data_IF_334559382449
#
_entry.id   IF_334559382449
#
_cell.length_a   1.000
_cell.length_b   1.000
_cell.length_c   1.000
_cell.angle_alpha   90.00
_cell.angle_beta   90.00
_cell.angle_gamma   90.00
#
_symmetry.space_group_name_H-M   'P 1'
#
loop_
_entity.id
_entity.type
_entity.pdbx_description
1 polymer ?
#
# COMPACT_ATOMS: atom_id res chain seq x y z
N UNK A 1 -0.56 -20.93 25.57
CA UNK A 1 0.18 -19.43 25.57
C UNK A 1 1.71 -19.83 25.55
N UNK A 2 1.62 -20.19 27.03
CA UNK A 2 3.27 -20.18 27.48
C UNK A 2 4.09 -21.28 27.02
N UNK A 3 4.02 -22.21 26.46
CA UNK A 3 4.87 -22.89 26.14
C UNK A 3 4.82 -22.97 24.79
N UNK A 4 4.45 -22.40 23.72
CA UNK A 4 4.70 -21.93 22.69
C UNK A 4 5.76 -20.44 22.23
N UNK A 5 4.89 -19.82 23.08
CA UNK A 5 6.14 -18.92 23.69
C UNK A 5 7.50 -19.05 23.73
N UNK A 6 7.97 -20.46 24.87
CA UNK A 6 8.92 -21.18 25.02
C UNK A 6 9.83 -21.94 23.52
N UNK A 7 9.02 -22.30 23.26
CA UNK A 7 9.31 -23.15 21.93
C UNK A 7 10.00 -21.70 20.90
N UNK A 8 9.03 -20.85 20.45
CA UNK A 8 9.43 -19.55 19.45
C UNK A 8 10.82 -19.12 20.11
N UNK A 9 11.10 -18.94 21.49
CA UNK A 9 12.13 -18.42 21.74
C UNK A 9 13.66 -19.48 21.53
N UNK A 10 13.16 -20.91 22.06
CA UNK A 10 13.83 -21.78 21.84
C UNK A 10 14.48 -21.76 20.28
N UNK A 11 13.18 -21.69 19.44
CA UNK A 11 13.96 -22.05 17.94
C UNK A 11 14.32 -20.60 17.18
N UNK A 12 14.18 -19.35 18.04
CA UNK A 12 15.23 -18.07 17.79
C UNK A 12 16.20 -18.21 17.62
N UNK A 13 17.06 -19.01 18.93
CA UNK A 13 17.68 -18.59 19.23
C UNK A 13 18.84 -19.50 18.97
N UNK A 14 18.37 -20.66 18.59
CA UNK A 14 19.16 -21.99 17.77
C UNK A 14 18.52 -22.46 16.39
N UNK A 15 20.15 -22.83 15.42
CA UNK A 15 19.69 -23.70 14.73
C UNK A 15 18.42 -25.02 14.69
N UNK A 16 17.17 -24.81 13.82
CA UNK A 16 16.59 -25.44 13.44
C UNK A 16 16.56 -27.28 13.82
N UNK A 17 17.82 -27.31 13.21
CA UNK A 17 18.63 -28.91 13.61
C UNK A 17 19.34 -29.10 14.65
N UNK A 18 19.22 -28.21 15.43
CA UNK A 18 20.31 -28.81 17.07
C UNK A 18 19.33 -28.77 18.24
N UNK A 19 18.07 -27.76 17.81
CA UNK A 19 16.88 -27.45 18.89
C UNK A 19 16.49 -29.14 19.94
N UNK A 20 16.75 -30.37 18.94
CA UNK A 20 16.10 -31.41 19.78
C UNK A 20 16.84 -31.99 20.48
N UNK A 21 18.47 -31.62 20.38
CA UNK A 21 19.22 -32.06 21.21
C UNK A 21 19.64 -31.22 22.01
N UNK A 22 19.13 -30.22 22.61
CA UNK A 22 19.10 -28.88 23.73
C UNK A 22 18.60 -29.73 24.73
N UNK A 23 19.49 -29.47 25.77
CA UNK A 23 18.66 -29.49 27.45
C UNK A 23 17.89 -28.90 27.78
N UNK A 24 17.43 -27.50 26.78
CA UNK A 24 15.90 -26.92 27.51
C UNK A 24 15.19 -26.85 26.66
N UNK A 25 14.97 -27.92 25.51
CA UNK A 25 14.18 -28.42 24.84
C UNK A 25 13.68 -29.71 25.67
N UNK A 26 14.76 -30.63 25.37
CA UNK A 26 14.25 -31.96 26.63
C UNK A 26 13.32 -31.86 28.15
N UNK A 27 14.03 -30.94 28.48
CA UNK A 27 13.21 -30.52 29.96
C UNK A 27 11.82 -29.61 29.32
N UNK A 28 11.55 -28.73 28.72
CA UNK A 28 10.25 -28.30 27.78
C UNK A 28 9.39 -29.68 28.04
N UNK A 29 9.60 -30.23 26.57
CA UNK A 29 9.19 -31.45 26.19
C UNK A 29 8.86 -32.51 27.58
N UNK A 30 9.36 -32.74 28.70
CA UNK A 30 9.59 -33.28 29.62
C UNK A 30 7.95 -33.02 29.95
N UNK A 31 8.16 -31.76 30.22
CA UNK A 31 7.05 -31.38 30.85
C UNK A 31 5.54 -31.11 30.43
N UNK A 32 5.34 -31.60 29.29
CA UNK A 32 4.40 -31.81 27.96
C UNK A 32 4.48 -32.62 27.12
N UNK A 33 4.86 -34.21 28.35
CA UNK A 33 4.79 -35.45 27.43
C UNK A 33 3.07 -35.64 27.18
N UNK A 34 2.87 -36.16 26.47
CA UNK A 34 1.84 -36.70 25.53
C UNK A 34 0.58 -35.58 25.61
N UNK A 35 1.43 -34.37 25.27
CA UNK A 35 0.46 -32.84 25.06
C UNK A 35 0.47 -33.05 23.49
N UNK A 36 -0.52 -33.51 22.79
CA UNK A 36 -0.69 -33.19 21.21
C UNK A 36 -0.69 -31.83 20.66
N UNK A 37 -1.10 -30.32 21.50
CA UNK A 37 -1.01 -29.56 21.07
C UNK A 37 0.53 -28.91 20.61
N UNK A 38 1.28 -29.57 22.17
CA UNK A 38 2.54 -28.98 21.86
C UNK A 38 3.39 -29.39 21.11
N UNK A 39 3.13 -30.49 20.80
CA UNK A 39 4.12 -31.57 19.23
C UNK A 39 3.14 -30.64 18.43
N UNK A 40 2.20 -30.46 17.99
CA UNK A 40 1.50 -29.67 16.53
C UNK A 40 2.33 -27.88 16.99
N UNK A 41 2.30 -27.42 17.92
CA UNK A 41 3.17 -26.46 17.70
C UNK A 41 4.43 -26.22 17.59
N UNK A 42 4.59 -27.05 17.99
CA UNK A 42 6.47 -27.54 17.78
C UNK A 42 6.36 -27.92 16.17
N UNK A 43 6.23 -28.79 15.65
CA UNK A 43 6.43 -29.41 14.34
C UNK A 43 5.97 -27.88 13.26
N UNK A 44 5.03 -27.00 13.98
CA UNK A 44 4.75 -25.86 12.93
C UNK A 44 5.70 -24.84 13.34
N UNK A 45 6.56 -24.69 13.92
CA UNK A 45 7.55 -23.80 14.48
C UNK A 45 8.87 -24.40 14.01
N UNK A 46 8.76 -25.42 13.67
CA UNK A 46 10.21 -26.43 13.27
C UNK A 46 10.14 -25.54 11.59
N UNK A 47 8.93 -25.93 10.99
CA UNK A 47 8.62 -25.87 9.49
C UNK A 47 8.97 -24.16 9.87
N UNK A 48 8.15 -23.46 10.16
CA UNK A 48 8.70 -22.12 10.05
C UNK A 48 10.35 -21.62 10.02
N UNK A 49 10.58 -22.28 11.32
CA UNK A 49 11.92 -21.76 11.13
C UNK A 49 13.37 -22.28 10.12
N UNK A 50 12.73 -23.61 9.61
CA UNK A 50 13.62 -24.22 8.87
C UNK A 50 13.39 -22.79 7.13
N UNK A 51 12.31 -22.65 7.20
CA UNK A 51 12.03 -21.67 6.08
C UNK A 51 12.98 -19.97 6.43
N UNK A 52 12.61 -19.75 7.57
CA UNK A 52 13.79 -18.25 8.00
C UNK A 52 15.24 -19.10 8.06
N UNK A 53 15.48 -19.90 8.14
CA UNK A 53 16.60 -19.97 7.88
C UNK A 53 17.59 -19.95 6.20
N UNK A 54 15.90 -20.72 5.26
CA UNK A 54 17.03 -20.81 4.24
C UNK A 54 16.84 -19.24 3.63
N UNK A 55 15.94 -18.52 4.13
CA UNK A 55 16.35 -16.74 3.74
C UNK A 55 17.86 -16.11 4.23
N UNK A 56 18.40 -16.69 5.75
CA UNK A 56 18.85 -16.09 6.76
C UNK A 56 20.21 -16.87 6.35
N UNK A 57 20.84 -17.50 5.03
CA UNK A 57 22.09 -17.87 5.44
C UNK A 57 22.74 -17.57 6.20
N UNK A 58 23.66 -18.48 6.95
CA UNK A 58 24.67 -18.16 7.81
C UNK A 58 26.01 -17.74 6.86
N UNK A 59 26.54 -16.62 7.57
CA UNK A 59 27.77 -15.39 7.25
C UNK A 59 27.26 -14.47 6.44
N UNK A 60 26.03 -14.40 6.19
CA UNK A 60 25.27 -12.96 5.74
C UNK A 60 25.28 -11.78 6.52
N UNK A 61 25.88 -10.52 5.98
CA UNK A 61 25.83 -9.14 6.92
C UNK A 61 24.67 -8.83 7.22
N UNK A 62 24.61 -8.00 8.41
CA UNK A 62 22.96 -7.55 8.62
C UNK A 62 22.13 -6.85 8.15
N UNK A 63 22.89 -6.44 6.86
CA UNK A 63 22.04 -5.74 5.92
C UNK A 63 21.47 -6.36 5.11
N UNK A 64 22.30 -7.71 4.47
CA UNK A 64 21.84 -8.57 4.01
C UNK A 64 20.53 -9.64 4.54
N UNK A 65 20.75 -9.86 5.83
CA UNK A 65 19.69 -10.61 6.61
C UNK A 65 18.76 -9.74 6.98
N UNK A 66 19.07 -8.34 7.12
CA UNK A 66 17.52 -7.50 6.89
C UNK A 66 16.62 -7.39 5.73
N UNK A 67 17.43 -7.22 4.68
CA UNK A 67 17.03 -7.44 3.53
C UNK A 67 16.17 -8.95 3.33
N UNK A 68 16.44 -9.94 3.57
CA UNK A 68 15.96 -11.41 3.37
C UNK A 68 14.98 -11.43 4.55
N UNK A 69 14.86 -10.84 5.68
CA UNK A 69 13.94 -10.78 6.44
C UNK A 69 12.56 -10.03 5.79
N UNK A 70 12.56 -9.14 5.41
CA UNK A 70 11.67 -8.31 4.66
C UNK A 70 11.11 -8.89 3.57
N UNK A 71 12.03 -9.40 2.34
CA UNK A 71 11.72 -10.12 1.60
C UNK A 71 10.97 -11.47 1.72
N UNK A 72 11.41 -12.26 3.05
CA UNK A 72 10.23 -13.00 3.26
C UNK A 72 8.88 -13.36 4.05
N UNK A 73 8.78 -12.28 4.81
CA UNK A 73 7.86 -11.18 5.22
C UNK A 73 6.73 -10.70 4.01
N UNK A 74 7.37 -10.49 3.12
CA UNK A 74 6.65 -9.91 1.85
C UNK A 74 6.14 -11.15 1.30
N UNK A 75 7.26 -12.12 0.87
CA UNK A 75 6.53 -13.92 0.32
C UNK A 75 5.55 -14.18 0.63
N UNK A 76 5.14 -14.25 1.90
CA UNK A 76 4.58 -14.89 3.40
C UNK A 76 3.49 -14.12 3.62
N UNK A 77 2.99 -12.52 3.25
CA UNK A 77 2.31 -11.88 3.70
C UNK A 77 0.69 -12.28 3.82
N UNK A 78 -0.04 -13.13 3.41
CA UNK A 78 -1.06 -13.41 3.39
C UNK A 78 -1.24 -15.50 3.54
N UNK A 79 -0.14 -15.49 3.86
CA UNK A 79 0.64 -16.88 4.90
C UNK A 79 -0.48 -16.55 6.22
N UNK A 80 -1.21 -17.50 6.60
CA UNK A 80 -1.45 -17.47 8.31
C UNK A 80 -0.25 -17.84 9.69
N UNK A 81 1.23 -17.74 8.63
CA UNK A 81 2.49 -18.14 9.47
C UNK A 81 2.67 -16.58 9.69
N UNK A 82 2.58 -15.90 8.99
CA UNK A 82 3.58 -14.29 8.86
C UNK A 82 3.90 -13.96 10.16
N UNK A 83 2.74 -14.16 10.86
CA UNK A 83 3.43 -13.21 12.13
C UNK A 83 4.36 -14.34 12.89
N UNK A 84 4.20 -15.35 13.36
CA UNK A 84 5.46 -16.69 13.22
C UNK A 84 6.89 -16.39 12.78
N UNK A 85 6.39 -16.43 11.79
CA UNK A 85 7.84 -15.51 10.89
C UNK A 85 8.18 -14.37 11.15
N UNK A 86 7.60 -13.08 11.34
CA UNK A 86 8.33 -12.51 12.12
C UNK A 86 8.44 -12.41 13.39
N UNK A 87 8.10 -12.95 14.45
CA UNK A 87 8.63 -13.25 15.44
C UNK A 87 9.26 -14.28 15.96
N UNK A 88 10.04 -15.12 14.79
CA UNK A 88 10.86 -16.04 14.92
C UNK A 88 12.65 -14.87 14.52
N UNK A 89 12.15 -14.36 13.82
CA UNK A 89 13.24 -13.61 12.85
C UNK A 89 13.62 -12.42 14.11
N UNK A 90 12.35 -11.43 14.45
CA UNK A 90 12.87 -10.24 15.84
C UNK A 90 13.13 -10.91 16.76
N UNK A 91 12.95 -12.30 17.28
CA UNK A 91 13.45 -12.55 18.43
C UNK A 91 15.30 -13.82 18.13
N UNK A 92 15.20 -13.88 17.15
CA UNK A 92 16.61 -14.52 16.64
C UNK A 92 17.86 -13.98 16.06
N UNK A 93 17.29 -12.83 15.42
CA UNK A 93 18.19 -11.34 14.69
C UNK A 93 18.13 -10.32 15.16
N UNK A 94 16.92 -9.74 16.09
CA UNK A 94 17.02 -8.36 16.24
C UNK A 94 17.89 -7.67 17.20
N UNK A 95 18.54 -8.43 17.97
CA UNK A 95 19.54 -8.09 19.15
C UNK A 95 20.88 -8.18 18.30
N UNK A 96 21.51 -8.37 17.14
CA UNK A 96 22.61 -7.99 16.41
C UNK A 96 22.91 -6.96 15.91
N UNK A 97 21.65 -6.93 14.82
CA UNK A 97 21.17 -5.68 14.46
C UNK A 97 21.27 -4.24 14.80
N UNK A 98 21.93 -2.85 13.62
CA UNK A 98 22.09 -1.98 14.37
C UNK A 98 20.25 -1.20 14.88
N UNK A 99 20.44 0.22 15.95
CA UNK A 99 19.00 0.70 16.65
C UNK A 99 18.81 0.69 14.94
N UNK A 100 18.97 1.56 13.83
CA UNK A 100 18.73 2.29 12.78
C UNK A 100 18.55 0.74 11.50
N UNK A 101 19.15 -0.27 11.70
CA UNK A 101 18.74 -1.44 11.34
C UNK A 101 17.03 -1.93 12.05
N UNK A 102 17.11 -2.00 13.30
CA UNK A 102 15.76 -2.75 13.72
C UNK A 102 14.88 -1.56 13.34
N UNK A 103 14.69 -0.05 14.14
CA UNK A 103 13.61 0.47 13.76
C UNK A 103 13.46 0.90 12.04
N UNK A 104 14.03 0.36 10.87
CA UNK A 104 13.62 -0.17 9.63
C UNK A 104 13.05 -1.49 9.96
N UNK A 105 13.47 -2.53 10.26
CA UNK A 105 12.59 -3.46 10.20
C UNK A 105 11.25 -3.56 10.74
N UNK A 106 11.06 -2.53 11.92
CA UNK A 106 9.73 -2.35 12.22
C UNK A 106 9.12 -1.69 11.21
N UNK A 107 9.78 -0.82 10.97
CA UNK A 107 8.79 0.20 9.73
C UNK A 107 8.66 -0.77 8.59
N UNK A 108 9.29 -1.54 8.30
CA UNK A 108 9.02 -2.45 6.87
C UNK A 108 8.07 -3.49 7.17
N UNK A 109 8.13 -4.23 8.38
CA UNK A 109 7.09 -5.01 9.07
C UNK A 109 5.84 -4.68 8.87
N UNK A 110 5.86 -3.68 9.58
CA UNK A 110 4.17 -2.63 9.19
C UNK A 110 3.80 -2.72 8.53
N UNK A 111 4.87 -1.86 7.18
CA UNK A 111 4.14 -1.86 6.03
C UNK A 111 3.74 -2.95 4.81
N UNK A 112 4.47 -4.06 5.41
CA UNK A 112 4.16 -5.23 4.57
C UNK A 112 2.55 -5.87 5.53
N UNK A 113 2.53 -6.05 6.56
CA UNK A 113 1.86 -6.68 7.37
C UNK A 113 0.65 -5.97 7.08
N UNK A 114 0.42 -4.34 6.79
CA UNK A 114 -0.76 -3.62 6.36
C UNK A 114 -1.32 -3.93 4.83
N UNK A 115 -0.37 -4.93 4.22
CA UNK A 115 -1.13 -5.02 2.65
C UNK A 115 -1.43 -4.52 1.72
N UNK A 116 -0.91 -2.42 1.98
CA UNK A 116 -0.84 -1.99 0.80
C UNK A 116 -0.02 -1.45 0.50
N UNK A 117 -0.02 -1.56 -0.88
CA UNK A 117 1.27 -1.01 -1.86
C UNK A 117 1.35 0.56 -2.36
N UNK A 118 -0.16 0.79 -2.36
CA UNK A 118 -0.56 2.22 -2.91
C UNK A 118 -2.06 2.67 -2.22
N UNK A 119 -2.24 4.10 -1.62
CA UNK A 119 -3.45 4.99 -1.90
C UNK A 119 -3.81 5.30 -2.96
N UNK A 120 -5.30 4.77 -3.25
CA UNK A 120 -5.79 5.70 -4.29
C UNK A 120 -6.65 6.66 -3.37
N UNK A 121 -6.53 7.66 -3.84
CA UNK A 121 -7.32 9.12 -3.46
C UNK A 121 -7.77 9.48 -4.61
N UNK A 122 -9.59 10.16 -4.51
CA UNK A 122 -10.07 10.45 -5.77
C UNK A 122 -11.17 11.23 -4.97
N UNK A 123 -11.77 11.94 -6.10
CA UNK A 123 -13.01 12.30 -5.09
C UNK A 123 -14.47 12.27 -6.04
N UNK A 124 -15.49 12.04 -5.43
CA UNK A 124 -16.77 11.16 -5.72
C UNK A 124 -17.56 12.85 -5.68
N UNK A 125 -17.31 13.99 -5.63
CA UNK A 125 -18.39 15.46 -5.57
C UNK A 125 -18.21 16.17 -6.82
N UNK A 126 -19.09 16.57 -7.51
CA UNK A 126 -18.97 17.09 -8.73
C UNK A 126 -20.71 17.52 -8.73
N UNK A 127 -20.75 18.74 -9.34
CA UNK A 127 -21.81 19.85 -9.25
C UNK A 127 -23.52 19.02 -9.21
N UNK A 128 -24.40 18.71 -8.23
CA UNK A 128 -25.51 18.26 -8.61
C UNK A 128 -26.39 18.66 -9.92
N UNK A 129 -26.13 17.97 -10.55
CA UNK A 129 -26.55 18.06 -12.37
C UNK A 129 -27.52 17.24 -12.51
N UNK A 130 -28.78 17.06 -12.83
CA UNK A 130 -29.60 16.12 -13.40
C UNK A 130 -28.84 15.35 -14.41
N UNK A 131 -28.22 14.11 -13.96
CA UNK A 131 -27.36 13.47 -14.97
C UNK A 131 -26.30 11.98 -14.03
N UNK A 132 -25.48 11.86 -15.12
CA UNK A 132 -24.02 10.99 -15.00
C UNK A 132 -22.89 11.93 -13.80
N UNK A 133 -22.00 11.54 -13.52
CA UNK A 133 -20.75 11.91 -12.65
C UNK A 133 -19.94 12.45 -14.50
N UNK A 134 -20.23 13.84 -14.42
CA UNK A 134 -18.92 14.25 -15.46
C UNK A 134 -17.76 13.58 -15.96
N UNK A 135 -16.80 13.05 -14.81
CA UNK A 135 -15.88 12.35 -15.50
C UNK A 135 -15.93 10.58 -16.23
N UNK A 136 -17.41 10.33 -15.49
CA UNK A 136 -17.90 9.00 -16.30
C UNK A 136 -18.29 9.49 -17.70
N UNK A 137 -19.10 10.14 -18.15
CA UNK A 137 -19.09 10.85 -19.39
C UNK A 137 -17.91 10.84 -20.17
N UNK A 138 -16.63 11.81 -19.63
CA UNK A 138 -16.16 12.16 -20.27
C UNK A 138 -14.92 11.00 -21.02
N UNK A 139 -14.81 10.25 -19.50
CA UNK A 139 -13.93 9.01 -20.04
C UNK A 139 -14.71 7.80 -20.43
N UNK A 140 -15.77 7.25 -20.11
CA UNK A 140 -16.77 6.17 -20.89
C UNK A 140 -15.79 5.06 -21.74
N UNK A 141 -15.14 5.58 -22.84
CA UNK A 141 -14.25 5.05 -23.74
C UNK A 141 -13.17 4.09 -22.75
N UNK A 142 -12.45 5.22 -22.54
CA UNK A 142 -11.37 4.12 -21.61
C UNK A 142 -12.30 3.17 -20.18
N UNK A 143 -13.35 3.57 -19.59
CA UNK A 143 -14.01 3.29 -18.08
C UNK A 143 -14.39 1.83 -19.20
N UNK A 144 -15.01 1.90 -19.96
CA UNK A 144 -15.26 0.54 -20.87
C UNK A 144 -14.30 -0.40 -21.23
N UNK A 145 -13.77 -0.03 -21.31
CA UNK A 145 -12.22 -0.51 -21.85
C UNK A 145 -11.66 -1.42 -20.96
N UNK A 146 -12.08 -1.06 -19.33
CA UNK A 146 -11.00 -1.40 -18.76
C UNK A 146 -11.90 -2.30 -17.52
N UNK A 147 -13.34 -1.93 -17.13
CA UNK A 147 -14.04 -2.55 -16.50
C UNK A 147 -14.82 -3.30 -17.16
N UNK A 148 -15.50 -3.03 -18.37
CA UNK A 148 -16.19 -3.69 -19.79
C UNK A 148 -17.45 -2.86 -19.77
N UNK A 149 -18.31 -3.08 -20.85
CA UNK A 149 -19.29 -2.38 -20.85
C UNK A 149 -20.53 -2.80 -20.06
N UNK A 150 -20.70 -4.03 -19.75
CA UNK A 150 -21.65 -4.50 -19.09
C UNK A 150 -21.72 -3.54 -17.40
N UNK A 151 -20.39 -3.67 -16.81
CA UNK A 151 -19.81 -2.97 -16.22
C UNK A 151 -20.31 -1.39 -15.35
N UNK A 152 -20.00 -0.90 -17.14
CA UNK A 152 -20.63 0.48 -17.17
C UNK A 152 -21.83 1.09 -16.94
N UNK A 153 -22.31 -0.20 -17.81
CA UNK A 153 -24.04 0.24 -18.25
C UNK A 153 -24.58 0.08 -16.86
N UNK A 154 -24.50 -0.82 -15.83
CA UNK A 154 -24.93 -1.45 -14.71
C UNK A 154 -24.66 -0.73 -13.63
N UNK A 155 -23.38 0.05 -13.45
CA UNK A 155 -23.07 0.87 -12.46
C UNK A 155 -23.58 2.41 -11.86
N UNK A 156 -23.94 2.73 -10.88
CA UNK A 156 -24.87 3.52 -10.09
C UNK A 156 -23.28 4.86 -10.61
N UNK A 157 -23.79 5.18 -11.93
CA UNK A 157 -22.96 6.38 -12.35
C UNK A 157 -22.91 8.00 -12.02
N UNK A 158 -24.18 7.85 -11.14
CA UNK A 158 -23.89 9.12 -10.52
C UNK A 158 -23.36 9.48 -9.17
N UNK A 159 -23.21 8.13 -8.71
CA UNK A 159 -22.36 7.87 -6.89
C UNK A 159 -20.79 7.73 -7.38
N UNK A 160 -20.91 6.77 -8.38
CA UNK A 160 -19.55 6.26 -7.98
C UNK A 160 -19.01 6.91 -9.26
N UNK A 161 -17.19 6.86 -8.78
CA UNK A 161 -16.23 7.67 -10.02
C UNK A 161 -15.59 6.13 -10.23
N UNK A 162 -16.12 5.24 -11.65
CA UNK A 162 -15.71 4.68 -12.52
C UNK A 162 -14.24 5.12 -13.22
N UNK A 163 -13.79 6.14 -13.61
CA UNK A 163 -12.70 6.08 -13.42
C UNK A 163 -11.07 6.32 -12.70
N UNK A 164 -11.47 6.58 -11.43
CA UNK A 164 -10.89 5.76 -10.37
C UNK A 164 -10.60 4.70 -10.31
N UNK A 165 -12.08 3.60 -10.16
CA UNK A 165 -12.04 2.34 -10.33
C UNK A 165 -11.27 1.70 -11.04
N UNK A 166 -11.21 2.09 -12.35
CA UNK A 166 -10.68 1.85 -13.60
C UNK A 166 -9.25 2.14 -13.99
N UNK A 167 -8.76 2.87 -13.36
CA UNK A 167 -7.53 3.59 -12.84
C UNK A 167 -7.08 2.45 -11.89
N UNK A 168 -7.84 1.90 -10.41
CA UNK A 168 -7.61 0.78 -9.51
C UNK A 168 -7.47 -0.59 -9.81
N UNK A 169 -8.11 -0.73 -11.05
CA UNK A 169 -8.39 -2.20 -11.86
C UNK A 169 -6.52 -2.38 -12.59
N UNK A 170 -6.41 -1.20 -13.57
CA UNK A 170 -5.70 -1.56 -13.61
C UNK A 170 -3.64 -1.59 -12.88
N UNK A 171 -3.84 -0.88 -11.96
CA UNK A 171 -2.79 -1.14 -11.10
C UNK A 171 -3.06 -2.54 -10.78
N UNK A 172 -4.04 -3.05 -10.14
CA UNK A 172 -3.95 -4.24 -9.67
C UNK A 172 -3.89 -5.40 -10.12
N UNK A 173 -4.44 -4.93 -11.90
CA UNK A 173 -4.22 -6.20 -13.02
C UNK A 173 -2.65 -7.24 -13.25
N UNK A 174 -1.80 -5.59 -12.52
CA UNK A 174 -0.56 -6.39 -12.87
C UNK A 174 0.21 -7.41 -11.49
N UNK A 175 -0.87 -7.25 -11.10
CA UNK A 175 -0.44 -8.78 -10.16
C UNK A 175 0.48 -8.52 -9.05
N UNK A 176 1.11 -7.77 -8.80
CA UNK A 176 2.10 -7.72 -8.13
C UNK A 176 1.67 -6.37 -6.65
N UNK A 177 0.76 -5.89 -6.93
CA UNK A 177 1.22 -4.29 -5.80
C UNK A 177 -0.71 -4.87 -5.90
N UNK A 178 -1.23 -4.60 -4.14
CA UNK A 178 -2.33 -4.30 -3.70
C UNK A 178 -2.73 -2.63 -2.79
N UNK A 179 -3.37 -2.54 -3.30
CA UNK A 179 -3.91 -1.07 -2.73
C UNK A 179 -5.20 -0.61 -2.39
N UNK A 180 -5.33 0.20 -1.05
CA UNK A 180 -6.73 1.12 -0.62
C UNK A 180 -7.42 1.56 -1.60
N UNK A 181 -8.63 1.50 -1.96
CA UNK A 181 -9.58 2.30 -2.59
C UNK A 181 -10.93 2.26 -1.98
N UNK A 182 -11.39 3.05 -1.73
CA UNK A 182 -12.16 3.72 -0.84
C UNK A 182 -13.74 4.45 -2.04
N UNK A 183 -14.83 3.60 -2.39
CA UNK A 183 -15.48 3.94 -3.31
C UNK A 183 -17.14 4.36 -2.50
N UNK A 184 -17.26 4.33 -1.39
CA UNK A 184 -18.67 4.62 -0.88
C UNK A 184 -18.32 5.77 0.46
N UNK A 185 -19.06 6.48 -0.38
CA UNK A 185 -19.57 8.01 0.77
C UNK A 185 -20.40 7.56 2.26
N UNK A 186 -21.19 6.65 2.16
CA UNK A 186 -22.07 6.26 2.99
C UNK A 186 -21.47 7.05 4.35
N UNK A 187 -20.26 6.91 4.73
CA UNK A 187 -19.81 7.08 6.17
C UNK A 187 -19.53 8.07 5.79
N UNK A 188 -20.14 9.71 6.04
CA UNK A 188 -19.66 10.59 6.20
C UNK A 188 -18.98 10.96 7.77
N UNK A 189 -18.29 9.94 8.80
CA UNK A 189 -18.47 9.61 9.92
C UNK A 189 -16.86 9.70 10.53
N UNK A 190 -16.47 9.91 12.14
CA UNK A 190 -15.22 9.34 12.17
C UNK A 190 -14.97 8.07 11.79
N UNK A 191 -15.73 7.39 11.60
CA UNK A 191 -15.39 6.25 11.06
C UNK A 191 -14.20 5.60 9.77
N UNK A 192 -14.82 6.37 8.98
CA UNK A 192 -14.82 6.90 7.41
C UNK A 192 -12.85 7.34 7.68
N UNK A 193 -12.73 8.88 8.12
CA UNK A 193 -11.76 9.35 8.72
C UNK A 193 -10.94 8.27 9.54
N UNK A 194 -11.17 7.60 10.12
CA UNK A 194 -9.80 6.58 10.94
C UNK A 194 -9.68 5.48 9.87
N UNK A 195 -11.09 4.67 9.35
CA UNK A 195 -10.42 4.00 7.86
C UNK A 195 -9.09 4.45 6.90
N UNK A 196 -9.88 5.63 6.46
CA UNK A 196 -8.75 6.65 5.40
C UNK A 196 -6.67 7.21 5.95
N UNK A 197 -7.14 7.23 7.41
CA UNK A 197 -5.96 6.98 8.08
C UNK A 197 -4.91 6.40 8.44
N UNK A 198 -5.71 5.21 8.71
CA UNK A 198 -5.30 3.35 8.57
C UNK A 198 -4.40 3.28 7.56
N UNK A 199 -5.42 3.44 6.28
CA UNK A 199 -5.01 2.91 5.06
C UNK A 199 -3.88 4.02 4.61
N UNK A 200 -3.88 5.20 4.99
CA UNK A 200 -2.85 6.18 4.79
C UNK A 200 -1.44 5.92 5.78
N UNK A 201 -1.52 5.53 6.46
CA UNK A 201 -0.49 5.49 7.32
C UNK A 201 -0.13 3.71 7.24
N UNK A 202 -0.53 2.15 6.76
CA UNK A 202 -0.58 1.68 5.96
C UNK A 202 0.31 1.44 4.59
N UNK A 203 -0.18 2.50 3.91
CA UNK A 203 0.22 2.55 2.47
C UNK A 203 1.53 2.82 1.80
N UNK A 204 2.53 2.32 0.90
CA UNK A 204 3.66 2.69 0.67
C UNK A 204 4.02 4.34 -0.07
N UNK A 205 2.93 4.08 -1.29
CA UNK A 205 2.83 5.36 -2.09
C UNK A 205 1.28 6.14 -1.80
N UNK A 206 1.09 6.66 -2.60
CA UNK A 206 -0.32 7.47 -2.69
C UNK A 206 -0.14 7.73 -3.98
N UNK A 207 -1.27 7.81 -4.72
CA UNK A 207 -1.55 8.01 -6.09
C UNK A 207 -2.93 8.82 -5.61
N UNK A 208 -2.92 10.00 -6.62
CA UNK A 208 -4.19 10.80 -6.30
C UNK A 208 -4.74 10.58 -7.69
N UNK A 209 -5.83 10.70 -8.16
CA UNK A 209 -6.24 10.83 -9.31
C UNK A 209 -7.07 12.64 -9.53
N UNK A 210 -6.41 13.84 -10.19
CA UNK A 210 -6.91 14.74 -9.65
C UNK A 210 -8.41 15.65 -10.81
N UNK A 211 -9.01 15.72 -10.26
CA UNK A 211 -10.14 16.46 -11.10
C UNK A 211 -10.11 18.15 -10.49
N UNK A 212 -10.67 18.70 -11.89
CA UNK A 212 -10.76 20.15 -11.28
C UNK A 212 -11.63 20.19 -10.50
N UNK A 213 -12.66 19.81 -10.43
CA UNK A 213 -13.73 19.69 -8.82
C UNK A 213 -13.15 19.69 -7.60
N UNK A 214 -12.12 18.67 -7.35
CA UNK A 214 -11.47 19.13 -6.26
C UNK A 214 -10.63 19.95 -5.45
N UNK A 215 -11.11 21.33 -6.47
CA UNK A 215 -10.67 22.52 -5.65
C UNK A 215 -11.78 23.16 -5.29
N UNK A 216 -12.91 22.84 -5.41
CA UNK A 216 -14.49 23.55 -5.23
C UNK A 216 -14.36 23.51 -3.90
N UNK A 217 -14.83 24.52 -3.02
CA UNK A 217 -14.89 24.55 -1.74
C UNK A 217 -16.36 23.42 -1.35
N UNK A 218 -16.24 22.55 -0.49
CA UNK A 218 -17.37 21.25 -0.03
C UNK A 218 -18.40 22.22 0.65
N UNK A 219 -19.83 21.61 -0.40
CA UNK A 219 -20.87 22.00 0.46
C UNK A 219 -20.92 21.19 1.43
N UNK A 220 -21.12 22.15 2.58
CA UNK A 220 -21.46 22.15 3.72
C UNK A 220 -21.81 20.86 4.65
N UNK A 221 -21.44 20.42 5.51
CA UNK A 221 -20.44 20.61 6.64
C UNK A 221 -19.16 19.49 5.75
N UNK A 222 -19.23 18.76 4.75
CA UNK A 222 -18.21 17.65 4.47
C UNK A 222 -16.59 18.69 4.07
N UNK A 223 -15.44 17.60 4.98
CA UNK A 223 -14.39 18.25 4.94
C UNK A 223 -14.14 17.75 3.32
N UNK A 224 -12.97 18.20 2.62
CA UNK A 224 -12.22 17.40 1.48
C UNK A 224 -10.72 16.72 1.73
N UNK A 225 -12.24 15.26 1.63
CA UNK A 225 -11.12 14.41 1.94
C UNK A 225 -9.68 13.92 1.19
N UNK A 226 -9.78 14.14 -0.30
CA UNK A 226 -8.85 14.34 -0.82
C UNK A 226 -7.59 15.35 -0.64
N UNK A 227 -7.84 16.57 0.13
CA UNK A 227 -6.96 17.97 0.61
C UNK A 227 -6.44 17.06 1.80
N UNK A 228 -7.64 16.66 2.46
CA UNK A 228 -6.71 15.66 3.94
C UNK A 228 -5.84 14.85 3.46
N UNK A 229 -6.06 13.39 2.59
CA UNK A 229 -5.11 12.53 2.12
C UNK A 229 -3.70 13.12 1.81
N UNK A 230 -4.04 13.89 0.64
CA UNK A 230 -2.66 15.06 0.56
C UNK A 230 -2.21 15.24 1.58
N UNK A 231 -2.58 16.31 2.65
CA UNK A 231 -2.08 16.95 3.50
C UNK A 231 -1.30 15.54 4.25
N UNK A 232 -2.08 14.80 4.33
CA UNK A 232 -1.56 13.35 5.53
C UNK A 232 -0.02 12.87 4.30
N UNK A 233 -0.28 12.36 3.34
CA UNK A 233 1.02 12.17 2.19
C UNK A 233 2.14 12.83 2.22
N UNK A 234 1.94 14.33 2.61
CA UNK A 234 3.04 15.32 3.06
C UNK A 234 3.56 15.04 4.52
N UNK A 235 2.69 15.05 5.60
CA UNK A 235 2.95 14.85 7.12
C UNK A 235 4.05 13.47 6.89
N UNK A 236 3.84 12.01 6.18
CA UNK A 236 4.16 10.60 6.29
C UNK A 236 5.59 10.83 5.68
N UNK A 237 5.38 11.56 4.37
CA UNK A 237 6.79 11.86 3.89
C UNK A 237 7.79 12.18 4.54
N UNK A 238 7.35 13.55 5.38
CA UNK A 238 8.48 13.88 6.44
C UNK A 238 8.71 13.74 7.86
N UNK A 239 7.78 12.97 7.86
CA UNK A 239 8.50 11.77 9.19
C UNK A 239 9.64 11.16 9.07
N UNK A 240 9.00 10.47 7.07
CA UNK A 240 10.02 9.18 6.91
C UNK A 240 10.87 9.69 5.92
N UNK A 241 11.74 10.91 6.38
CA UNK A 241 12.43 11.97 5.75
C UNK A 241 12.80 11.48 4.70
N UNK A 242 11.72 11.59 3.55
CA UNK A 242 11.41 11.45 2.85
C UNK A 242 11.22 12.47 1.33
N UNK A 243 11.16 12.76 0.48
CA UNK A 243 10.56 13.92 -0.66
C UNK A 243 9.06 13.88 -0.35
N UNK A 244 8.07 14.43 -0.84
CA UNK A 244 7.35 14.35 -0.92
C UNK A 244 6.44 13.94 -2.40
N UNK A 245 7.70 13.44 -3.38
CA UNK A 245 7.64 12.88 -4.40
C UNK A 245 7.35 11.29 -4.97
N UNK A 246 8.86 10.47 -3.08
CA UNK A 246 8.71 9.61 -3.15
C UNK A 246 7.45 8.68 -2.53
N UNK A 247 6.98 9.90 -2.12
CA UNK A 247 5.37 8.97 -1.70
C UNK A 247 4.06 9.93 -2.22
N UNK A 248 4.16 10.49 -2.99
CA UNK A 248 2.84 11.19 -3.57
C UNK A 248 2.88 11.42 -5.05
N UNK A 249 2.05 10.68 -6.01
CA UNK A 249 2.06 10.51 -7.82
C UNK A 249 0.73 11.02 -7.84
N UNK A 250 0.79 12.01 -9.02
CA UNK A 250 -0.58 12.57 -9.31
C UNK A 250 -0.93 12.17 -10.61
N UNK A 251 -2.51 11.53 -11.14
CA UNK A 251 -2.50 11.08 -12.46
C UNK A 251 -3.72 12.33 -12.41
N UNK A 252 -3.58 13.77 -13.57
CA UNK A 252 -4.36 14.29 -13.76
C UNK A 252 -5.73 13.93 -14.92
N UNK A 253 -7.09 14.23 -14.53
CA UNK A 253 -7.99 13.74 -15.65
C UNK A 253 -8.58 15.04 -16.36
N UNK A 254 -7.52 15.72 -16.36
CA UNK A 254 -7.63 16.31 -17.30
C UNK A 254 -7.13 16.76 -18.71
N UNK A 255 -7.07 17.38 -20.11
CA UNK A 255 -6.33 17.27 -21.28
C UNK A 255 -4.90 17.28 -21.26
N UNK A 256 -5.02 18.59 -20.65
CA UNK A 256 -3.46 19.20 -20.76
C UNK A 256 -3.52 20.21 -18.83
N UNK A 257 -1.89 20.70 -18.73
CA UNK A 257 -1.90 21.77 -17.80
C UNK A 257 -2.73 22.98 -18.01
N UNK A 258 -3.03 23.77 -19.39
CA UNK A 258 -3.46 24.45 -19.62
C UNK A 258 -5.08 24.50 -19.06
N UNK A 259 -5.92 23.62 -19.09
CA UNK A 259 -6.89 22.99 -18.55
C UNK A 259 -7.49 22.35 -17.07
N UNK A 260 -5.98 22.14 -16.14
CA UNK A 260 -6.15 22.39 -15.25
C UNK A 260 -6.53 23.58 -14.93
N UNK A 261 -7.35 23.45 -13.64
CA UNK A 261 -8.36 25.39 -12.95
C UNK A 261 -6.95 26.29 -12.76
N UNK A 262 -7.56 27.18 -13.45
CA UNK A 262 -6.00 28.27 -12.80
C UNK A 262 -5.64 28.60 -11.59
N UNK A 263 -4.28 28.47 -11.26
CA UNK A 263 -4.17 29.03 -9.63
C UNK A 263 -4.66 29.97 -8.97
N UNK A 264 -4.90 30.96 -10.17
CA UNK A 264 -6.16 32.55 -8.85
C UNK A 264 -7.61 32.50 -8.85
N UNK A 265 -8.09 30.90 -9.45
CA UNK A 265 -8.90 30.68 -9.16
C UNK A 265 -9.44 29.76 -8.43
N UNK A 266 -8.36 28.69 -7.44
CA UNK A 266 -8.02 28.34 -6.41
C UNK A 266 -7.81 28.56 -5.13
N UNK A 267 -8.77 28.38 -4.22
CA UNK A 267 -8.97 28.27 -2.67
C UNK A 267 -7.92 28.89 -2.11
N UNK A 268 -7.55 29.51 -1.00
CA UNK A 268 -5.74 29.79 -0.37
C UNK A 268 -5.76 28.25 -0.29
N UNK A 269 -6.48 28.01 0.89
CA UNK A 269 -6.32 26.84 1.62
C UNK A 269 -6.03 25.79 0.55
N UNK A 270 -6.59 25.51 -1.12
CA UNK A 270 -5.75 24.82 -1.75
C UNK A 270 -4.86 24.87 -3.22
N UNK A 271 -3.93 26.23 -2.91
CA UNK A 271 -3.32 27.04 -3.66
C UNK A 271 -1.69 25.82 -3.55
N UNK A 272 -1.53 25.39 -2.33
CA UNK A 272 0.31 24.73 -2.25
C UNK A 272 -0.36 23.35 -3.10
N UNK A 273 -1.69 22.40 -2.76
CA UNK A 273 -1.97 21.54 -3.48
C UNK A 273 -1.90 21.83 -5.04
N UNK A 274 -2.62 22.45 -5.59
CA UNK A 274 -2.49 22.86 -6.90
C UNK A 274 -0.70 23.05 -7.49
N UNK A 275 -0.22 23.96 -6.45
CA UNK A 275 1.09 23.90 -7.14
C UNK A 275 1.98 22.86 -6.99
N UNK A 276 1.69 21.34 -6.14
CA UNK A 276 3.00 20.37 -6.46
C UNK A 276 2.13 19.78 -7.64
N UNK A 277 1.00 19.62 -7.52
CA UNK A 277 0.13 19.04 -8.79
C UNK A 277 0.81 19.77 -10.35
N UNK A 278 0.82 20.72 -10.34
CA UNK A 278 0.92 22.01 -11.42
C UNK A 278 2.71 22.19 -11.87
N UNK A 279 3.25 21.61 -10.51
CA UNK A 279 4.74 21.63 -10.74
C UNK A 279 5.55 20.76 -11.13
N UNK A 280 5.15 19.48 -11.02
CA UNK A 280 4.98 17.95 -11.72
C UNK A 280 4.92 17.68 -12.49
N UNK A 281 5.89 16.72 -13.40
CA UNK A 281 5.20 15.47 -14.30
C UNK A 281 4.23 14.52 -14.05
N UNK A 282 3.14 15.01 -14.00
CA UNK A 282 1.93 14.15 -13.50
C UNK A 282 1.53 13.44 -14.96
N UNK A 283 1.15 12.66 -14.99
CA UNK A 283 0.11 12.02 -16.70
C UNK A 283 -1.09 12.90 -16.64
N UNK A 284 -1.53 13.35 -17.49
CA UNK A 284 -2.87 14.38 -18.37
C UNK A 284 -3.04 13.00 -19.17
N UNK A 285 -4.72 12.94 -18.19
CA UNK A 285 -5.54 12.16 -19.17
C UNK A 285 -6.77 12.82 -20.51
N UNK A 286 -5.84 12.98 -21.44
CA UNK A 286 -6.33 13.61 -22.81
C UNK A 286 -7.11 12.31 -23.77
N UNK A 287 -7.95 12.36 -23.52
CA UNK A 287 -8.99 11.66 -24.61
C UNK A 287 -9.60 11.92 -25.82
N UNK A 288 -8.89 13.15 -25.80
CA UNK A 288 -9.50 13.70 -27.57
C UNK A 288 -8.26 13.78 -28.35
N UNK A 289 -8.92 13.12 -29.57
CA UNK A 289 -10.15 12.27 -29.77
C UNK A 289 -10.21 11.17 -29.46
N UNK A 290 -12.30 10.88 -29.02
CA UNK A 290 -12.14 9.41 -27.82
C UNK A 290 -11.56 8.58 -28.94
N UNK A 291 -10.98 8.11 -29.30
CA UNK A 291 -10.55 6.46 -30.19
C UNK A 291 -9.81 5.72 -29.49
N UNK A 292 -9.94 4.00 -29.66
CA UNK A 292 -9.48 3.13 -29.43
C UNK A 292 -8.15 3.07 -29.16
N UNK A 293 -7.76 3.92 -30.15
CA UNK A 293 -6.12 4.29 -30.07
C UNK A 293 -5.21 5.11 -28.85
N UNK A 294 -6.50 6.01 -29.03
CA UNK A 294 -5.92 7.03 -27.55
C UNK A 294 -6.21 6.40 -26.21
N UNK A 295 -7.32 5.36 -26.27
CA UNK A 295 -7.65 4.72 -25.02
C UNK A 295 -6.54 3.64 -24.52
N UNK A 296 -6.02 2.94 -25.29
CA UNK A 296 -4.73 2.15 -25.18
C UNK A 296 -3.44 2.65 -24.96
N UNK A 297 -3.40 3.86 -25.01
CA UNK A 297 -2.16 5.24 -24.93
C UNK A 297 -2.25 5.77 -23.57
N UNK A 298 -3.72 6.15 -23.39
CA UNK A 298 -4.11 6.37 -21.92
C UNK A 298 -3.56 4.86 -20.82
N UNK A 299 -3.92 4.09 -21.23
CA UNK A 299 -3.74 2.65 -20.27
C UNK A 299 -2.66 2.74 -20.35
N UNK A 300 -1.48 2.24 -21.58
CA UNK A 300 -0.39 2.58 -21.77
C UNK A 300 0.09 3.43 -20.51
N UNK A 301 -0.10 4.83 -20.65
CA UNK A 301 0.57 5.79 -19.92
C UNK A 301 0.29 5.95 -18.58
N UNK A 302 -0.73 4.96 -17.87
CA UNK A 302 -0.91 4.65 -16.65
C UNK A 302 -0.15 4.12 -15.83
N UNK A 303 -0.16 2.38 -16.57
CA UNK A 303 0.70 1.34 -16.42
C UNK A 303 2.31 1.66 -16.79
N UNK A 304 2.91 2.64 -17.55
CA UNK A 304 4.01 2.53 -17.86
C UNK A 304 4.66 3.55 -17.05
N UNK A 305 3.80 4.83 -16.35
CA UNK A 305 4.05 5.61 -15.48
C UNK A 305 3.78 5.48 -13.81
N UNK A 306 3.06 4.93 -13.86
CA UNK A 306 2.52 4.49 -12.11
C UNK A 306 2.60 3.64 -11.76
N UNK A 307 2.36 2.17 -12.11
CA UNK A 307 3.04 1.02 -11.89
C UNK A 307 4.74 0.83 -11.16
N UNK A 308 5.36 1.15 -12.30
CA UNK A 308 7.07 1.18 -11.67
C UNK A 308 7.16 2.17 -10.48
N UNK A 309 6.08 2.79 -10.51
CA UNK A 309 6.78 4.11 -8.85
C UNK A 309 5.90 3.41 -7.97
N UNK A 310 4.72 2.33 -7.76
CA UNK A 310 4.23 1.51 -6.70
C UNK A 310 5.60 0.41 -6.95
N UNK A 311 6.01 -0.12 -7.43
CA UNK A 311 6.69 -1.29 -7.62
C UNK A 311 8.43 -0.78 -6.91
N UNK A 312 8.52 0.48 -7.70
CA UNK A 312 10.12 0.94 -7.06
C UNK A 312 10.09 1.52 -5.69
N UNK A 313 9.17 1.63 -5.09
CA UNK A 313 8.54 1.96 -3.53
C UNK A 313 8.51 0.53 -3.01
N UNK A 314 8.10 -0.03 -3.62
CA UNK A 314 8.50 -1.29 -2.68
C UNK A 314 9.89 -2.42 -2.78
N UNK A 315 10.12 -2.28 -4.10
CA UNK A 315 11.88 -2.27 -4.42
C UNK A 315 12.87 -1.40 -3.42
N UNK A 316 12.55 0.00 -3.19
CA UNK A 316 12.79 0.63 -2.27
C UNK A 316 13.01 0.53 -0.23
N UNK A 317 12.14 -0.34 -0.57
CA UNK A 317 11.55 -0.89 1.11
C UNK A 317 12.10 -1.79 1.42
N UNK A 318 12.65 -2.92 -0.26
CA UNK A 318 13.66 -3.98 0.50
C UNK A 318 15.44 -3.92 0.22
N UNK A 319 15.28 -2.78 -0.71
CA UNK A 319 16.72 -2.84 -1.47
C UNK A 319 17.26 -2.04 -0.08
N UNK A 320 16.74 -0.68 0.42
CA UNK A 320 17.16 0.64 0.79
C UNK A 320 17.48 0.55 2.10
N UNK A 321 17.70 -0.62 2.50
CA UNK A 321 18.53 -1.17 4.38
C UNK A 321 19.67 -0.11 4.45
N UNK A 322 19.36 0.32 5.88
CA UNK A 322 20.95 1.10 6.27
C UNK A 322 21.86 -0.73 6.54
N UNK A 323 22.89 0.45 6.26
CA UNK A 323 24.45 -0.51 5.91
C UNK A 323 25.33 -1.07 7.28
#
# INVERSE_FOLDING_TARGET
MAARDDLIDLYARLPARDVLASPEFRALAGRHVGDTAFEADRSEIEIAKIAVETYMLPGMTAAKELRAALTMLLDYREDVKHRLYYQLISRGYYDHWSIDQQAYFEYGAKKIEAGLDFFLSFTQRYPIAPGENPVNLRYRLLIARVLGDPEYQQADRYKRNLLAESVYKLLKEQGYVDGFFFPDIQYNNSDTLAKLDEAAQGALVFIQLVQNVMFDAPQQPTPNYCWLEFQRALQLAAAEKKTPEDRLKFIVAERNRQTLIPSVRVPADYKSWHAHISGRDAPYLDLEPATDVRVEELVGLIRDKITPYVEGALIQLLEGVPE
#
